data_IF_911328247369
#
_entry.id   IF_911328247369
#
_cell.length_a   1.000
_cell.length_b   1.000
_cell.length_c   1.000
_cell.angle_alpha   90.00
_cell.angle_beta   90.00
_cell.angle_gamma   90.00
#
_symmetry.space_group_name_H-M   'P 1'
#
loop_
_entity.id
_entity.type
_entity.pdbx_description
1 polymer ?
#
# COMPACT_ATOMS: atom_id res chain seq x y z
N UNK A 1 -4.22 22.33 33.54
CA UNK A 1 -3.52 22.93 32.17
C UNK A 1 -3.03 21.98 31.24
N UNK A 2 -3.02 22.63 29.88
CA UNK A 2 -3.83 22.33 28.60
C UNK A 2 -3.03 21.22 28.38
N UNK A 3 -3.55 19.99 27.61
CA UNK A 3 -3.07 18.69 26.98
C UNK A 3 -2.33 19.03 25.95
N UNK A 4 -0.56 18.62 25.88
CA UNK A 4 0.09 19.12 25.02
C UNK A 4 0.03 17.48 23.48
N UNK A 5 -0.62 18.10 22.79
CA UNK A 5 -0.65 16.75 21.47
C UNK A 5 0.78 16.68 21.15
N UNK A 6 0.89 15.25 21.20
CA UNK A 6 2.17 14.91 20.69
C UNK A 6 1.68 14.13 19.22
N UNK A 7 2.48 14.31 18.42
CA UNK A 7 2.49 13.55 16.95
C UNK A 7 1.26 12.88 17.15
N UNK A 8 0.25 13.69 15.65
CA UNK A 8 -0.37 13.03 15.12
C UNK A 8 0.94 11.96 13.86
N UNK A 9 0.56 10.76 14.18
CA UNK A 9 1.47 10.76 13.13
C UNK A 9 0.55 10.11 11.91
N UNK A 10 1.02 11.13 10.71
CA UNK A 10 0.47 11.18 9.07
C UNK A 10 1.31 9.75 8.74
N UNK A 11 1.08 8.78 9.13
CA UNK A 11 0.44 7.23 8.82
C UNK A 11 -0.21 7.01 8.21
N UNK A 12 -0.38 6.57 6.72
CA UNK A 12 -2.22 6.74 6.33
C UNK A 12 -2.24 5.63 6.74
N UNK A 13 -3.87 5.67 6.61
CA UNK A 13 -4.50 4.40 6.36
C UNK A 13 -3.86 3.26 5.79
N UNK A 14 -4.02 1.90 6.66
CA UNK A 14 -3.43 0.53 6.04
C UNK A 14 -4.96 0.60 5.09
N UNK A 15 -4.79 0.78 4.09
CA UNK A 15 -5.45 0.12 3.10
C UNK A 15 -5.28 -1.50 2.58
N UNK A 16 -6.20 -2.05 3.16
CA UNK A 16 -6.70 -3.59 2.47
C UNK A 16 -6.79 -3.45 1.18
N UNK A 17 -6.22 -4.67 0.02
CA UNK A 17 -6.54 -4.97 -1.12
C UNK A 17 -6.23 -6.07 -1.31
N UNK A 18 -7.64 -6.68 -2.22
CA UNK A 18 -7.76 -7.87 -2.55
C UNK A 18 -7.15 -7.91 -3.96
N UNK A 19 -6.59 -8.89 -4.18
CA UNK A 19 -5.75 -9.07 -5.43
C UNK A 19 -6.29 -10.76 -5.85
N UNK A 20 -6.89 -10.76 -7.13
CA UNK A 20 -6.83 -12.29 -7.76
C UNK A 20 -5.35 -12.34 -8.63
N UNK A 21 -4.92 -13.50 -8.58
CA UNK A 21 -4.16 -13.78 -9.01
C UNK A 21 -3.40 -15.20 -9.41
N UNK A 22 -2.72 -15.91 -10.33
CA UNK A 22 -2.08 -17.43 -10.16
C UNK A 22 -0.96 -17.55 -9.42
N UNK A 23 -0.46 -16.28 -8.87
CA UNK A 23 1.14 -16.60 -8.06
C UNK A 23 1.28 -15.18 -7.68
N UNK A 24 2.06 -15.06 -6.11
CA UNK A 24 1.69 -13.85 -5.54
C UNK A 24 2.48 -12.92 -6.35
N UNK A 25 3.88 -13.13 -6.72
CA UNK A 25 4.42 -12.48 -7.59
C UNK A 25 3.48 -11.40 -8.89
N UNK A 26 2.85 -12.43 -9.13
CA UNK A 26 1.30 -11.59 -10.26
C UNK A 26 1.20 -10.61 -9.20
N UNK A 27 0.31 -10.87 -8.51
CA UNK A 27 -0.75 -10.41 -7.22
C UNK A 27 0.33 -8.85 -6.43
N UNK A 28 1.62 -9.13 -6.30
CA UNK A 28 2.28 -8.09 -5.64
C UNK A 28 2.40 -7.33 -7.18
N UNK A 29 2.60 -7.56 -8.15
CA UNK A 29 3.00 -7.13 -9.15
C UNK A 29 1.66 -5.81 -9.60
N UNK A 30 0.89 -6.94 -9.99
CA UNK A 30 -0.65 -5.98 -9.88
C UNK A 30 -0.75 -4.62 -8.97
N UNK A 31 -0.41 -4.92 -7.89
CA UNK A 31 -0.77 -4.37 -6.73
C UNK A 31 0.75 -2.95 -6.88
N UNK A 32 1.86 -2.96 -6.97
CA UNK A 32 2.48 -2.20 -7.47
C UNK A 32 2.27 -1.54 -8.31
N UNK A 33 1.91 -1.95 -9.78
CA UNK A 33 1.60 -1.52 -10.50
C UNK A 33 -0.21 -0.13 -10.82
N UNK A 34 -0.66 -0.59 -9.67
CA UNK A 34 -2.15 -0.09 -9.25
C UNK A 34 -1.33 1.49 -8.64
N UNK A 35 -0.70 1.17 -7.74
CA UNK A 35 -0.54 2.15 -6.46
C UNK A 35 0.29 3.23 -7.63
N UNK A 36 0.97 2.96 -8.51
CA UNK A 36 1.77 3.37 -9.12
C UNK A 36 1.30 4.51 -10.38
N UNK A 37 0.19 3.76 -10.89
CA UNK A 37 -0.68 4.38 -11.64
C UNK A 37 -1.55 5.83 -11.19
N UNK A 38 -2.09 5.60 -9.83
CA UNK A 38 -2.37 6.95 -8.97
C UNK A 38 -1.73 7.58 -8.52
N UNK A 39 -0.25 7.45 -8.74
CA UNK A 39 1.04 8.07 -8.34
C UNK A 39 1.01 8.06 -7.19
N UNK A 40 1.03 6.88 -6.44
CA UNK A 40 0.84 6.76 -4.43
C UNK A 40 2.39 6.04 -4.41
N UNK A 41 3.19 6.63 -3.62
CA UNK A 41 4.50 6.01 -3.18
C UNK A 41 4.12 5.24 -2.25
N UNK A 42 4.49 3.46 -2.43
CA UNK A 42 4.09 2.57 -1.10
C UNK A 42 5.51 2.45 -0.48
N UNK A 43 4.85 1.83 0.72
CA UNK A 43 6.23 2.17 2.04
C UNK A 43 6.15 0.73 2.43
N UNK A 44 5.25 -0.35 2.09
CA UNK A 44 4.88 -1.43 2.47
C UNK A 44 4.55 -2.33 1.89
N UNK A 45 3.83 -3.44 1.51
CA UNK A 45 3.33 -4.36 1.19
C UNK A 45 3.11 -5.53 2.10
N UNK A 46 2.01 -5.89 2.83
CA UNK A 46 1.92 -7.15 3.86
C UNK A 46 0.59 -8.23 3.60
N UNK A 47 0.88 -8.91 2.56
CA UNK A 47 0.14 -10.59 2.63
C UNK A 47 -0.49 -11.13 3.83
N UNK A 48 -1.74 -10.92 4.04
CA UNK A 48 -2.17 -11.28 5.42
C UNK A 48 -3.20 -12.49 5.82
N UNK A 49 -3.99 -12.79 4.07
CA UNK A 49 -4.50 -13.93 3.79
C UNK A 49 -4.20 -13.96 2.05
N UNK A 50 -4.63 -15.39 2.13
CA UNK A 50 -4.59 -15.68 0.78
C UNK A 50 -5.20 -16.77 0.70
N UNK A 51 -6.64 -17.00 -0.29
CA UNK A 51 -7.26 -18.68 -0.57
C UNK A 51 -7.51 -18.90 -2.16
N UNK A 52 -7.54 -20.30 -2.22
CA UNK A 52 -7.92 -20.69 -3.53
C UNK A 52 -9.45 -20.67 -3.72
N UNK A 53 -9.76 -20.05 -5.25
CA UNK A 53 -11.32 -19.74 -5.41
C UNK A 53 -11.42 -21.00 -6.10
N UNK A 54 -13.08 -21.38 -6.68
CA UNK A 54 -13.07 -21.84 -7.18
C UNK A 54 -12.74 -22.06 -8.81
N UNK A 55 -12.28 -20.95 -9.14
CA UNK A 55 -11.93 -20.57 -10.68
C UNK A 55 -10.45 -21.37 -10.54
N UNK A 56 -9.72 -21.98 -9.57
CA UNK A 56 -8.21 -22.69 -9.66
C UNK A 56 -7.55 -20.95 -9.47
N UNK A 57 -8.10 -19.87 -9.46
CA UNK A 57 -7.02 -18.80 -8.97
C UNK A 57 -6.90 -18.70 -7.64
N UNK A 58 -5.80 -17.71 -7.54
CA UNK A 58 -5.84 -17.54 -5.57
C UNK A 58 -6.20 -16.10 -5.18
N UNK A 59 -6.97 -16.02 -4.72
CA UNK A 59 -7.18 -14.61 -4.18
C UNK A 59 -6.40 -14.00 -2.89
N UNK A 60 -5.67 -12.94 -3.13
CA UNK A 60 -4.57 -12.62 -2.06
C UNK A 60 -4.84 -11.45 -1.58
N UNK A 61 -4.84 -11.40 -0.12
CA UNK A 61 -5.33 -10.20 0.42
C UNK A 61 -4.54 -9.22 1.34
N UNK A 62 -3.95 -8.22 1.15
CA UNK A 62 -2.71 -7.28 1.22
C UNK A 62 -2.95 -6.05 1.80
N UNK A 63 -2.49 -5.85 3.27
CA UNK A 63 -2.47 -4.81 3.83
C UNK A 63 -1.80 -3.65 3.58
N UNK A 64 -1.83 -2.80 2.56
CA UNK A 64 -0.74 -1.86 2.29
C UNK A 64 -0.86 -0.81 2.42
N UNK A 65 0.73 0.04 3.33
CA UNK A 65 0.45 1.70 3.51
C UNK A 65 1.05 2.23 2.65
N UNK A 66 1.05 3.39 2.33
CA UNK A 66 1.22 4.24 1.11
C UNK A 66 1.25 5.95 1.67
N UNK A 67 1.92 6.51 0.81
CA UNK A 67 1.05 8.53 0.87
C UNK A 67 0.94 8.55 -0.50
N UNK A 68 -0.88 8.99 -1.00
CA UNK A 68 -1.79 9.74 -0.33
C UNK A 68 -1.04 11.19 0.18
N UNK A 69 0.11 11.56 0.67
CA UNK A 69 0.56 13.23 0.68
C UNK A 69 0.66 13.70 -0.69
N UNK A 70 0.61 15.04 -0.96
CA UNK A 70 0.32 15.66 -2.37
C UNK A 70 2.11 15.03 -2.61
N UNK A 71 2.21 14.56 -3.74
CA UNK A 71 3.42 14.33 -4.35
C UNK A 71 4.92 14.62 -3.61
N UNK A 72 5.72 14.32 -2.34
CA UNK A 72 6.44 14.69 -2.09
C UNK A 72 7.82 15.11 -3.48
N UNK A 73 7.77 16.28 -3.30
CA UNK A 73 8.73 16.74 -4.98
C UNK A 73 10.24 16.46 -3.94
N UNK A 74 10.74 15.08 -5.53
CA UNK A 74 11.60 14.34 -5.08
C UNK A 74 13.18 15.41 -5.52
N UNK A 75 13.33 15.54 -4.31
CA UNK A 75 14.51 16.33 -4.22
C UNK A 75 14.63 17.70 -4.77
N UNK A 76 14.74 18.75 -4.58
CA UNK A 76 15.52 20.11 -4.75
C UNK A 76 16.16 20.39 -3.47
N UNK A 77 16.85 19.33 -1.98
CA UNK A 77 17.66 19.95 -1.80
C UNK A 77 19.18 20.24 -2.23
N UNK A 78 19.72 21.39 -2.35
CA UNK A 78 21.17 21.94 -2.80
C UNK A 78 21.53 22.61 -1.98
N UNK A 79 23.07 22.28 -1.58
CA UNK A 79 24.18 23.22 -0.29
C UNK A 79 23.75 24.87 -0.82
#
# INVERSE_FOLDING_TARGET
MIDQTSTESALEPTSQITVEAHDLHQAERLLKEHFSDEGLDVISIQMTRSWITDTGLVEYVFDVKHYVGPKQARNTFRP
#
